data_IF_850947406476
#
_entry.id   IF_850947406476
#
_cell.length_a   1.000
_cell.length_b   1.000
_cell.length_c   1.000
_cell.angle_alpha   90.00
_cell.angle_beta   90.00
_cell.angle_gamma   90.00
#
_symmetry.space_group_name_H-M   'P 1'
#
loop_
_entity.id
_entity.type
_entity.pdbx_description
1 polymer ?
#
# COMPACT_ATOMS: atom_id res chain seq x y z
N UNK A 1 52.60 25.63 61.28
CA UNK A 1 51.19 25.53 60.51
C UNK A 1 50.56 26.76 59.80
N UNK A 2 50.14 26.99 58.84
CA UNK A 2 49.24 27.34 57.70
C UNK A 2 49.62 27.45 56.34
N UNK A 3 47.98 26.82 56.28
CA UNK A 3 47.73 26.62 54.65
C UNK A 3 47.95 27.10 54.03
N UNK A 4 48.28 26.71 52.63
CA UNK A 4 48.06 27.05 51.11
C UNK A 4 46.97 27.34 50.63
N UNK A 5 46.36 28.05 50.04
CA UNK A 5 45.24 28.13 49.06
C UNK A 5 45.34 28.68 48.09
N UNK A 6 45.45 28.19 47.08
CA UNK A 6 46.14 28.22 45.20
C UNK A 6 44.36 27.81 44.46
N UNK A 7 43.96 29.48 44.31
CA UNK A 7 42.50 29.35 43.61
C UNK A 7 43.06 29.05 42.72
N UNK A 8 42.85 27.77 41.92
CA UNK A 8 42.60 27.84 40.24
C UNK A 8 41.07 27.98 39.85
N UNK A 9 40.87 29.08 39.13
CA UNK A 9 39.52 29.88 38.31
C UNK A 9 40.04 28.62 37.12
N UNK A 10 38.90 28.00 37.32
CA UNK A 10 38.47 26.69 36.31
C UNK A 10 37.92 27.27 35.56
N UNK A 11 38.17 27.72 34.21
CA UNK A 11 36.91 28.69 33.09
C UNK A 11 36.61 27.01 32.21
N UNK A 12 35.31 27.00 32.74
CA UNK A 12 34.58 26.06 32.03
C UNK A 12 33.59 26.97 30.84
N UNK A 13 35.20 26.40 29.70
CA UNK A 13 34.31 26.72 28.37
C UNK A 13 33.07 25.82 28.17
N UNK A 14 32.17 26.69 28.02
CA UNK A 14 31.00 25.61 27.14
C UNK A 14 31.55 25.40 25.94
N UNK A 15 31.33 24.11 25.48
CA UNK A 15 31.61 23.61 23.97
C UNK A 15 30.02 23.24 23.79
N UNK A 16 29.49 24.70 23.23
CA UNK A 16 28.16 24.21 22.39
C UNK A 16 28.25 23.45 21.33
N UNK A 17 27.22 21.72 21.56
CA UNK A 17 27.57 21.18 20.58
C UNK A 17 26.01 21.14 19.38
N UNK A 18 26.39 21.78 18.37
CA UNK A 18 25.76 22.12 17.15
C UNK A 18 26.00 20.70 16.06
N UNK A 19 24.96 20.45 15.40
CA UNK A 19 24.75 19.48 14.89
C UNK A 19 25.27 20.25 13.67
N UNK A 20 26.15 19.83 12.66
CA UNK A 20 26.32 20.20 11.51
C UNK A 20 25.26 19.82 10.59
N UNK A 21 25.00 20.71 9.67
CA UNK A 21 24.09 20.52 8.72
C UNK A 21 24.41 20.49 7.31
N UNK A 22 24.65 19.53 6.05
CA UNK A 22 25.47 19.65 4.72
C UNK A 22 24.89 19.38 3.38
N UNK A 23 24.09 19.98 2.63
CA UNK A 23 23.33 19.67 1.68
C UNK A 23 24.57 19.00 0.68
N UNK A 24 24.49 17.69 0.17
CA UNK A 24 25.39 17.20 -1.22
C UNK A 24 24.36 16.75 -2.48
N UNK A 25 24.41 16.96 -3.73
CA UNK A 25 23.94 17.11 -5.30
C UNK A 25 24.46 15.99 -5.47
N UNK A 26 23.96 15.55 -7.32
CA UNK A 26 24.19 15.06 -8.31
C UNK A 26 23.29 15.55 -9.44
N UNK A 27 23.93 16.20 -10.28
CA UNK A 27 22.29 15.94 -11.46
C UNK A 27 22.41 15.33 -12.28
N UNK A 28 21.15 14.96 -13.40
CA UNK A 28 21.64 13.92 -14.18
C UNK A 28 22.39 12.62 -14.42
N UNK A 29 22.73 12.10 -12.84
CA UNK A 29 22.94 10.82 -12.87
C UNK A 29 22.05 9.55 -13.76
N UNK A 30 22.55 8.88 -14.18
CA UNK A 30 21.58 7.65 -14.76
C UNK A 30 21.13 6.46 -14.12
N UNK A 31 22.22 6.00 -13.07
CA UNK A 31 21.65 5.21 -12.13
C UNK A 31 21.32 5.09 -10.72
N UNK A 32 20.32 4.55 -10.03
CA UNK A 32 20.06 4.46 -8.58
C UNK A 32 20.94 4.02 -7.63
N UNK A 33 21.69 2.74 -8.54
CA UNK A 33 22.09 1.70 -7.63
C UNK A 33 23.87 2.28 -7.54
N UNK A 34 24.19 3.12 -8.70
CA UNK A 34 25.61 4.11 -8.14
C UNK A 34 25.54 5.47 -7.43
N UNK A 35 24.81 6.08 -7.07
CA UNK A 35 24.71 7.17 -6.71
C UNK A 35 25.79 6.81 -5.19
N UNK A 36 25.19 6.61 -4.71
CA UNK A 36 25.92 6.49 -3.12
C UNK A 36 27.98 6.23 -3.29
N UNK A 37 27.88 5.94 -4.22
CA UNK A 37 29.58 5.62 -4.14
C UNK A 37 29.98 6.71 -5.62
N UNK A 38 29.19 7.27 -6.16
CA UNK A 38 29.71 8.39 -7.11
C UNK A 38 29.84 9.91 -6.08
N UNK A 39 30.77 10.72 -6.96
CA UNK A 39 31.37 12.06 -5.84
C UNK A 39 30.11 12.68 -6.07
N UNK A 40 29.77 13.74 -5.13
CA UNK A 40 28.36 14.78 -4.74
C UNK A 40 29.29 15.93 -4.98
N UNK A 41 28.63 16.70 -5.67
CA UNK A 41 29.08 18.00 -5.24
C UNK A 41 27.89 18.70 -4.10
N UNK A 42 28.42 19.93 -3.61
CA UNK A 42 28.04 20.99 -2.80
C UNK A 42 28.04 20.62 -0.74
N UNK A 43 28.46 21.69 -0.91
CA UNK A 43 28.46 21.46 0.94
C UNK A 43 30.11 20.96 1.38
N UNK A 44 30.17 19.89 2.19
CA UNK A 44 31.05 18.88 2.76
C UNK A 44 31.52 17.82 2.03
N UNK A 45 30.90 17.88 0.70
CA UNK A 45 31.31 16.27 -0.18
C UNK A 45 31.86 17.10 -1.86
N UNK A 46 31.94 18.57 -1.96
CA UNK A 46 33.46 19.12 -2.46
C UNK A 46 33.58 18.86 -3.66
N UNK A 47 32.63 17.88 -3.94
CA UNK A 47 32.93 17.21 -5.83
C UNK A 47 33.29 16.00 -5.83
N UNK A 48 34.43 15.67 -4.16
CA UNK A 48 35.17 14.41 -3.96
C UNK A 48 34.69 13.06 -2.83
N UNK A 49 33.59 13.44 -2.62
CA UNK A 49 33.37 12.89 -1.19
C UNK A 49 31.73 12.00 -2.32
N UNK A 50 31.69 10.63 -1.89
CA UNK A 50 30.40 10.08 -1.85
C UNK A 50 29.27 9.63 -0.71
N UNK A 51 28.50 9.74 -0.54
CA UNK A 51 27.47 9.22 0.66
C UNK A 51 27.98 8.10 1.64
N UNK A 52 28.50 7.43 0.36
CA UNK A 52 29.94 5.81 1.31
C UNK A 52 30.76 6.61 2.25
N UNK A 53 31.57 7.73 1.75
CA UNK A 53 32.68 8.25 2.26
C UNK A 53 32.48 9.30 3.43
N UNK A 54 30.94 9.77 3.30
CA UNK A 54 30.76 11.03 4.07
C UNK A 54 30.01 10.37 4.92
N UNK A 55 29.58 8.97 5.23
CA UNK A 55 29.33 7.74 5.88
C UNK A 55 30.46 7.43 7.12
N UNK A 56 31.22 6.83 6.03
CA UNK A 56 33.14 6.59 6.77
C UNK A 56 33.53 7.98 7.70
N UNK A 57 33.35 9.55 6.87
CA UNK A 57 33.73 10.34 7.92
C UNK A 57 32.90 11.09 9.27
N UNK A 58 31.44 10.25 9.48
CA UNK A 58 31.07 10.20 10.50
C UNK A 58 29.34 11.00 10.04
N UNK A 59 29.29 11.22 8.81
CA UNK A 59 28.14 12.09 8.48
C UNK A 59 26.59 10.69 8.59
N UNK A 60 25.35 11.04 8.40
CA UNK A 60 24.39 10.39 8.31
C UNK A 60 23.60 11.30 7.68
N UNK A 61 22.89 10.53 6.76
CA UNK A 61 22.20 11.09 5.72
C UNK A 61 20.27 11.22 6.54
N UNK A 62 19.85 12.60 6.72
CA UNK A 62 18.90 13.40 7.29
C UNK A 62 17.42 12.46 6.20
N UNK A 63 18.06 13.36 5.11
CA UNK A 63 17.09 13.86 4.06
C UNK A 63 17.17 13.39 2.43
N UNK A 64 16.32 12.82 1.18
CA UNK A 64 16.98 12.47 0.05
C UNK A 64 16.31 13.10 -0.68
N UNK A 65 16.06 13.79 -1.45
CA UNK A 65 15.22 14.09 -2.45
C UNK A 65 15.48 13.99 -4.11
N UNK A 66 14.68 13.30 -5.03
CA UNK A 66 15.30 12.85 -6.09
C UNK A 66 13.89 13.39 -6.97
N UNK A 67 14.62 13.79 -8.39
CA UNK A 67 13.63 14.30 -9.56
C UNK A 67 14.06 13.38 -10.59
N UNK A 68 13.41 13.27 -11.47
CA UNK A 68 13.78 13.19 -13.09
C UNK A 68 14.08 14.46 -13.68
N UNK A 69 15.04 14.27 -14.52
CA UNK A 69 15.24 15.10 -15.71
C UNK A 69 15.95 14.61 -16.48
N UNK A 70 15.44 15.58 -17.91
CA UNK A 70 15.54 15.08 -19.47
C UNK A 70 17.16 14.07 -19.93
N UNK A 71 18.11 14.40 -19.19
CA UNK A 71 19.36 13.52 -19.35
C UNK A 71 19.58 12.60 -17.86
N UNK A 72 18.59 12.07 -17.05
CA UNK A 72 18.49 11.23 -15.88
C UNK A 72 17.95 11.75 -15.01
N UNK A 73 18.65 11.43 -13.80
CA UNK A 73 18.19 11.68 -12.07
C UNK A 73 18.86 12.49 -11.48
N UNK A 74 18.20 13.60 -10.95
CA UNK A 74 19.33 14.71 -9.66
C UNK A 74 18.59 13.94 -8.62
N UNK A 75 19.94 14.14 -7.49
CA UNK A 75 19.48 13.70 -6.21
C UNK A 75 20.43 14.76 -5.34
N UNK A 76 19.98 14.79 -4.52
CA UNK A 76 19.71 15.98 -3.36
C UNK A 76 19.44 15.13 -1.85
N UNK A 77 21.32 15.02 -1.61
CA UNK A 77 21.15 14.65 -0.08
C UNK A 77 21.12 15.67 1.29
N UNK A 78 20.51 15.37 2.67
CA UNK A 78 20.48 16.60 3.51
C UNK A 78 21.56 15.25 4.32
N UNK A 79 22.37 15.95 4.88
CA UNK A 79 23.65 15.19 5.79
C UNK A 79 23.43 15.90 7.24
N UNK A 80 23.92 15.05 7.95
CA UNK A 80 23.92 15.97 9.60
C UNK A 80 25.04 14.99 9.92
N UNK A 81 26.01 15.57 11.12
CA UNK A 81 26.69 14.86 12.26
C UNK A 81 25.80 14.44 13.31
N UNK A 82 26.05 13.25 14.20
CA UNK A 82 25.36 13.21 15.20
C UNK A 82 25.72 14.22 16.54
N UNK A 83 24.60 14.57 16.99
CA UNK A 83 24.97 15.07 18.32
C UNK A 83 24.86 14.34 19.47
N UNK A 84 25.93 14.45 20.56
CA UNK A 84 25.98 13.71 21.32
C UNK A 84 25.06 13.28 22.56
N UNK A 85 23.94 13.31 22.22
CA UNK A 85 23.17 13.05 22.85
C UNK A 85 22.11 11.74 22.42
N UNK A 86 22.47 11.36 21.40
CA UNK A 86 22.14 9.42 20.97
C UNK A 86 22.91 9.20 21.08
N UNK A 87 22.89 8.02 22.08
CA UNK A 87 23.87 6.80 22.31
C UNK A 87 24.18 6.09 20.80
N UNK A 88 25.18 5.65 20.62
CA UNK A 88 25.38 5.05 19.52
C UNK A 88 24.63 3.33 20.25
N UNK A 89 23.95 3.17 19.42
CA UNK A 89 23.75 1.77 19.44
C UNK A 89 24.98 1.14 18.74
N UNK A 90 25.29 0.30 19.69
CA UNK A 90 26.34 0.13 19.60
C UNK A 90 26.50 -1.30 18.33
N UNK A 91 27.21 -1.03 17.33
CA UNK A 91 27.40 -1.89 16.27
C UNK A 91 28.17 -3.19 16.91
N UNK A 92 27.36 -4.08 17.67
CA UNK A 92 28.22 -5.17 18.10
C UNK A 92 28.04 -6.31 17.44
N UNK A 93 29.06 -5.77 16.64
CA UNK A 93 29.72 -7.18 15.87
C UNK A 93 28.73 -7.71 14.34
N UNK A 94 28.68 -7.03 13.80
CA UNK A 94 28.12 -7.67 12.41
C UNK A 94 28.59 -8.38 11.68
N UNK A 95 29.39 -9.46 12.55
CA UNK A 95 30.02 -10.79 11.38
C UNK A 95 28.68 -11.59 11.36
N UNK A 96 28.04 -10.78 10.80
CA UNK A 96 26.41 -11.54 10.27
C UNK A 96 26.76 -11.91 8.30
N UNK A 97 26.61 -13.29 8.42
CA UNK A 97 26.55 -13.50 7.05
C UNK A 97 25.44 -13.14 6.15
N UNK A 98 25.56 -12.21 5.33
CA UNK A 98 25.32 -11.64 4.35
C UNK A 98 23.79 -12.07 4.02
N UNK A 99 23.51 -13.35 3.67
CA UNK A 99 22.40 -14.00 3.67
C UNK A 99 21.59 -14.13 4.73
N UNK A 100 21.55 -13.78 5.77
CA UNK A 100 20.83 -13.98 7.07
C UNK A 100 20.16 -12.56 6.99
N UNK A 101 20.43 -11.80 6.40
CA UNK A 101 19.59 -10.72 6.44
C UNK A 101 18.72 -9.99 5.31
N UNK A 102 19.75 -10.82 4.18
CA UNK A 102 18.73 -10.75 3.09
C UNK A 102 17.87 -11.72 3.24
N UNK A 103 17.69 -13.00 3.82
CA UNK A 103 16.34 -13.19 4.18
C UNK A 103 15.35 -13.21 4.82
N UNK A 104 15.88 -12.38 5.80
CA UNK A 104 14.52 -11.57 6.67
C UNK A 104 14.51 -10.32 5.91
N UNK A 105 15.03 -9.76 5.04
CA UNK A 105 14.17 -8.97 4.43
C UNK A 105 13.43 -9.40 3.05
N UNK A 106 13.82 -10.57 2.44
CA UNK A 106 12.56 -11.30 1.83
C UNK A 106 11.68 -11.49 2.45
N UNK A 107 11.57 -12.29 3.63
CA UNK A 107 10.70 -13.06 4.46
C UNK A 107 10.02 -11.71 5.04
N UNK A 108 10.01 -10.52 5.04
CA UNK A 108 8.71 -9.91 5.42
C UNK A 108 8.47 -9.07 4.32
N UNK A 109 9.13 -8.73 3.04
CA UNK A 109 8.56 -8.45 2.16
C UNK A 109 7.37 -9.24 1.35
N UNK A 110 7.55 -10.89 1.85
CA UNK A 110 6.75 -11.64 1.52
C UNK A 110 5.62 -11.64 2.32
N UNK A 111 5.96 -11.81 3.61
CA UNK A 111 4.74 -11.46 4.62
C UNK A 111 3.69 -9.99 4.49
N UNK A 112 4.13 -9.34 4.13
CA UNK A 112 3.55 -7.54 3.67
C UNK A 112 2.56 -7.99 2.26
N UNK A 113 3.10 -8.46 1.13
CA UNK A 113 2.81 -8.86 -0.37
C UNK A 113 1.62 -9.93 0.34
N UNK A 114 1.56 -11.10 0.98
CA UNK A 114 0.47 -11.68 1.57
C UNK A 114 -0.44 -11.17 2.29
N UNK A 115 0.05 -9.92 3.23
CA UNK A 115 -1.47 -9.41 3.85
C UNK A 115 -1.77 -8.20 3.39
N UNK A 116 -0.89 -7.67 2.81
CA UNK A 116 -1.48 -7.12 1.09
C UNK A 116 -2.90 -7.72 0.18
N UNK A 117 -2.63 -8.61 -0.11
CA UNK A 117 -3.24 -9.04 -0.98
C UNK A 117 -4.42 -10.05 -0.11
N UNK A 118 -4.60 -10.48 1.04
CA UNK A 118 -5.71 -11.12 1.62
C UNK A 118 -6.52 -9.71 2.03
N UNK A 119 -5.66 -8.70 2.29
CA UNK A 119 -6.54 -7.16 2.56
C UNK A 119 -7.70 -7.05 1.72
N UNK A 120 -6.96 -7.27 0.34
CA UNK A 120 -7.34 -5.94 -0.87
C UNK A 120 -8.47 -7.67 -1.14
N UNK A 121 -8.41 -8.80 -0.99
CA UNK A 121 -9.02 -9.84 -1.19
C UNK A 121 -10.24 -9.96 -0.61
N UNK A 122 -10.34 -9.39 0.53
CA UNK A 122 -11.64 -9.18 1.94
C UNK A 122 -12.06 -8.11 1.69
N UNK A 123 -11.51 -6.72 1.10
CA UNK A 123 -12.48 -5.90 0.38
C UNK A 123 -12.87 -5.53 -0.34
N UNK A 124 -12.49 -6.35 -1.48
CA UNK A 124 -13.57 -6.65 -2.68
C UNK A 124 -14.40 -7.72 -2.38
N UNK A 125 -14.45 -8.54 -1.72
CA UNK A 125 -15.51 -9.46 -1.02
C UNK A 125 -16.67 -8.43 -0.28
N UNK A 126 -16.27 -7.84 0.46
CA UNK A 126 -17.17 -6.40 1.25
C UNK A 126 -17.58 -5.77 0.19
N UNK A 127 -17.25 -5.38 -1.02
CA UNK A 127 -17.40 -4.43 -1.79
C UNK A 127 -18.11 -5.15 -2.77
N UNK A 128 -18.06 -6.27 -3.07
CA UNK A 128 -19.18 -7.10 -3.43
C UNK A 128 -20.34 -7.56 -3.17
N UNK A 129 -19.87 -7.58 -2.11
CA UNK A 129 -21.17 -7.76 -1.15
C UNK A 129 -22.18 -6.85 -1.12
N UNK A 130 -21.22 -5.33 -0.90
CA UNK A 130 -22.29 -4.54 -0.72
C UNK A 130 -23.22 -4.06 -1.80
N UNK A 131 -22.07 -4.21 -2.90
CA UNK A 131 -22.66 -3.69 -4.51
C UNK A 131 -24.46 -4.37 -4.89
N UNK A 132 -23.72 -6.42 -4.90
CA UNK A 132 -25.07 -6.91 -4.78
C UNK A 132 -25.96 -6.50 -3.78
N UNK A 133 -26.17 -6.11 -2.45
CA UNK A 133 -27.61 -5.87 -1.84
C UNK A 133 -28.07 -4.35 -2.67
N UNK A 134 -27.02 -3.32 -3.16
CA UNK A 134 -27.63 -2.54 -3.61
C UNK A 134 -28.34 -2.90 -4.72
N UNK A 135 -28.14 -3.52 -5.81
CA UNK A 135 -28.19 -3.70 -6.98
C UNK A 135 -29.76 -4.59 -6.78
N UNK A 136 -29.72 -5.66 -5.73
CA UNK A 136 -31.10 -6.32 -5.76
C UNK A 136 -31.83 -5.14 -5.13
N UNK A 137 -31.95 -4.41 -3.82
CA UNK A 137 -33.04 -3.69 -3.15
C UNK A 137 -33.22 -2.65 -3.89
N UNK A 138 -32.86 -2.03 -5.35
CA UNK A 138 -32.47 -0.86 -5.99
C UNK A 138 -33.83 -1.69 -7.35
N UNK A 139 -32.74 -2.33 -7.84
CA UNK A 139 -33.54 -3.17 -8.97
C UNK A 139 -34.54 -4.27 -9.35
N UNK A 140 -34.61 -5.04 -7.84
CA UNK A 140 -34.73 -6.54 -8.28
C UNK A 140 -35.86 -6.64 -6.75
N UNK A 141 -35.91 -6.43 -6.01
CA UNK A 141 -36.87 -6.52 -4.97
C UNK A 141 -38.10 -5.78 -4.70
N UNK A 142 -38.46 -4.70 -5.95
CA UNK A 142 -40.02 -4.34 -5.63
C UNK A 142 -40.96 -5.50 -6.68
N UNK A 143 -39.99 -6.28 -7.65
CA UNK A 143 -40.74 -7.51 -8.35
C UNK A 143 -40.72 -8.90 -7.68
N UNK A 144 -39.48 -9.03 -7.03
CA UNK A 144 -39.30 -10.21 -6.49
C UNK A 144 -39.18 -10.47 -4.93
N UNK A 145 -40.05 -9.24 -4.39
CA UNK A 145 -39.33 -9.37 -2.93
C UNK A 145 -38.75 -9.10 -2.29
N UNK A 146 -38.37 -9.01 -1.00
CA UNK A 146 -37.73 -9.13 -0.08
C UNK A 146 -36.66 -9.79 0.12
N UNK A 147 -36.46 -11.56 0.48
CA UNK A 147 -36.24 -12.19 0.09
C UNK A 147 -35.83 -13.65 -1.21
N UNK A 148 -36.54 -12.38 -2.45
CA UNK A 148 -36.63 -13.41 -3.51
C UNK A 148 -37.81 -14.15 -3.67
N UNK A 149 -39.02 -14.06 -2.73
CA UNK A 149 -40.04 -14.69 -2.58
C UNK A 149 -40.69 -15.24 -3.60
N UNK A 150 -41.04 -13.80 -4.40
CA UNK A 150 -42.20 -13.40 -5.18
C UNK A 150 -42.12 -13.87 -6.36
N UNK A 151 -43.29 -14.57 -6.81
CA UNK A 151 -44.12 -14.39 -8.30
C UNK A 151 -43.88 -13.76 -9.12
N UNK A 152 -43.00 -12.92 -9.35
CA UNK A 152 -42.96 -12.00 -10.14
C UNK A 152 -44.36 -12.20 -10.99
N UNK A 153 -45.04 -11.08 -11.39
CA UNK A 153 -46.18 -11.05 -12.16
C UNK A 153 -47.46 -12.15 -11.93
N UNK A 154 -46.38 -13.30 -10.82
CA UNK A 154 -47.50 -14.59 -10.52
C UNK A 154 -47.50 -15.28 -11.83
N UNK A 155 -45.95 -15.64 -12.41
CA UNK A 155 -45.97 -16.84 -13.77
C UNK A 155 -44.14 -16.62 -13.73
N UNK A 156 -43.35 -15.66 -12.85
CA UNK A 156 -42.03 -16.47 -12.56
C UNK A 156 -41.74 -17.13 -11.60
N UNK A 157 -40.98 -17.87 -11.46
CA UNK A 157 -40.32 -18.60 -10.38
C UNK A 157 -39.32 -17.78 -8.97
N UNK A 158 -39.66 -18.32 -7.63
CA UNK A 158 -39.28 -17.14 -7.13
C UNK A 158 -37.83 -17.40 -7.08
N UNK A 159 -37.27 -16.46 -7.08
CA UNK A 159 -35.68 -15.96 -7.24
C UNK A 159 -34.73 -17.23 -5.69
N UNK A 160 -35.40 -16.81 -4.42
CA UNK A 160 -34.89 -17.65 -3.69
C UNK A 160 -34.68 -19.83 -4.19
N UNK A 161 -35.99 -19.51 -4.59
CA UNK A 161 -35.52 -21.51 -5.49
C UNK A 161 -34.85 -21.85 -6.42
N UNK A 162 -34.16 -20.68 -7.10
CA UNK A 162 -33.53 -21.01 -7.82
C UNK A 162 -31.46 -21.00 -7.74
N UNK A 163 -30.95 -22.22 -8.33
CA UNK A 163 -29.90 -21.87 -8.38
C UNK A 163 -29.08 -21.05 -8.97
N UNK A 164 -27.40 -20.61 -8.26
CA UNK A 164 -26.75 -19.78 -8.98
C UNK A 164 -26.91 -19.63 -10.68
N UNK A 165 -26.94 -21.10 -11.17
CA UNK A 165 -26.80 -21.23 -12.86
C UNK A 165 -27.62 -21.02 -13.12
N UNK A 166 -29.40 -21.38 -12.62
CA UNK A 166 -30.44 -21.00 -13.49
C UNK A 166 -30.88 -19.74 -13.41
N UNK A 167 -30.06 -18.69 -12.63
CA UNK A 167 -29.97 -17.59 -13.03
C UNK A 167 -29.64 -16.95 -13.73
N UNK A 168 -27.98 -17.55 -13.93
CA UNK A 168 -26.97 -16.98 -14.74
C UNK A 168 -27.54 -17.29 -16.13
N UNK A 169 -27.77 -18.75 -16.42
CA UNK A 169 -28.59 -19.20 -17.50
C UNK A 169 -29.67 -18.28 -17.94
N UNK A 170 -30.91 -17.80 -17.14
CA UNK A 170 -32.05 -17.45 -17.13
C UNK A 170 -31.89 -16.07 -17.81
N UNK A 171 -30.71 -15.72 -17.14
CA UNK A 171 -30.58 -13.62 -17.41
C UNK A 171 -29.59 -13.57 -18.96
N UNK A 172 -28.64 -14.63 -19.07
CA UNK A 172 -28.42 -14.64 -20.15
C UNK A 172 -28.91 -15.01 -21.67
N UNK A 173 -30.06 -15.44 -21.27
CA UNK A 173 -31.10 -16.13 -22.36
C UNK A 173 -31.94 -14.69 -22.08
N UNK A 174 -32.34 -14.26 -21.56
CA UNK A 174 -33.03 -12.36 -21.63
C UNK A 174 -32.07 -11.79 -22.20
N UNK A 175 -30.93 -11.74 -22.26
CA UNK A 175 -30.07 -10.66 -22.46
C UNK A 175 -29.68 -10.93 -23.95
N UNK A 176 -29.71 -12.39 -24.88
CA UNK A 176 -29.30 -12.10 -26.36
C UNK A 176 -30.28 -12.94 -26.50
N UNK A 177 -31.97 -12.64 -26.14
CA UNK A 177 -32.95 -12.62 -26.80
C UNK A 177 -33.51 -13.85 -27.28
N UNK A 178 -32.86 -14.98 -26.32
CA UNK A 178 -32.81 -16.26 -26.89
C UNK A 178 -34.25 -17.08 -26.53
N UNK A 179 -34.99 -16.42 -26.03
CA UNK A 179 -35.99 -16.67 -24.60
C UNK A 179 -37.47 -15.28 -25.41
N UNK A 180 -38.34 -15.69 -26.00
CA UNK A 180 -39.71 -15.07 -26.38
C UNK A 180 -40.34 -15.24 -25.40
N UNK A 181 -40.66 -14.51 -24.03
CA UNK A 181 -41.61 -14.43 -23.44
C UNK A 181 -41.86 -13.50 -22.28
N UNK A 182 -42.98 -12.38 -21.77
CA UNK A 182 -43.24 -11.99 -21.43
C UNK A 182 -42.21 -11.31 -19.99
N UNK A 183 -41.99 -12.47 -19.69
CA UNK A 183 -41.02 -12.30 -17.83
C UNK A 183 -39.19 -11.86 -19.14
N UNK A 184 -39.27 -12.03 -20.17
CA UNK A 184 -37.90 -12.37 -20.79
C UNK A 184 -37.73 -10.21 -21.10
N UNK A 185 -38.92 -10.36 -21.74
CA UNK A 185 -39.27 -8.37 -22.23
C UNK A 185 -39.21 -7.81 -21.15
N UNK A 186 -40.08 -7.90 -19.56
CA UNK A 186 -39.78 -7.37 -18.51
C UNK A 186 -38.31 -7.30 -18.17
N UNK A 187 -37.81 -8.38 -18.16
CA UNK A 187 -36.33 -8.59 -17.76
C UNK A 187 -35.38 -8.26 -18.30
N UNK A 188 -35.68 -7.82 -19.73
CA UNK A 188 -34.06 -7.57 -20.93
C UNK A 188 -33.35 -6.46 -20.14
N UNK A 189 -34.31 -5.22 -20.11
CA UNK A 189 -33.55 -4.00 -19.58
C UNK A 189 -32.81 -4.32 -18.34
N UNK A 190 -33.08 -4.85 -17.31
CA UNK A 190 -32.15 -5.61 -16.13
C UNK A 190 -31.22 -6.56 -16.28
N UNK A 191 -31.33 -7.37 -17.40
CA UNK A 191 -30.33 -8.15 -17.76
C UNK A 191 -28.89 -7.91 -18.62
N UNK A 192 -29.59 -6.35 -18.85
CA UNK A 192 -28.13 -5.91 -19.89
C UNK A 192 -27.60 -5.36 -19.01
N UNK A 193 -27.65 -5.03 -17.90
CA UNK A 193 -26.83 -4.25 -16.85
C UNK A 193 -26.16 -5.22 -15.76
N UNK A 194 -26.42 -6.45 -15.67
CA UNK A 194 -25.94 -7.40 -14.57
C UNK A 194 -25.16 -8.47 -16.03
N UNK A 195 -23.77 -9.19 -14.93
CA UNK A 195 -23.19 -10.07 -15.51
C UNK A 195 -22.56 -11.17 -14.40
N UNK A 196 -21.85 -11.83 -14.42
CA UNK A 196 -21.89 -13.49 -14.01
C UNK A 196 -21.29 -13.06 -12.26
N UNK A 197 -20.77 -12.02 -12.42
CA UNK A 197 -20.16 -11.61 -10.79
C UNK A 197 -21.44 -10.90 -10.16
N UNK A 198 -22.16 -9.97 -10.83
CA UNK A 198 -23.17 -9.44 -9.85
C UNK A 198 -24.27 -10.59 -10.03
N UNK A 199 -24.47 -11.76 -10.59
CA UNK A 199 -25.19 -12.70 -10.43
C UNK A 199 -25.01 -13.40 -9.26
N UNK A 200 -24.20 -14.04 -9.20
CA UNK A 200 -23.10 -14.85 -8.44
C UNK A 200 -23.11 -13.86 -6.49
N UNK A 201 -22.97 -12.90 -7.04
CA UNK A 201 -23.18 -11.54 -5.47
C UNK A 201 -24.82 -11.75 -4.94
N UNK A 202 -25.82 -11.18 -6.18
CA UNK A 202 -27.10 -11.29 -5.84
C UNK A 202 -27.54 -12.57 -5.30
N UNK A 203 -27.32 -13.57 -5.68
CA UNK A 203 -27.16 -15.32 -5.44
C UNK A 203 -27.14 -15.16 -3.67
N UNK A 204 -25.72 -15.26 -3.70
CA UNK A 204 -25.15 -14.98 -1.90
C UNK A 204 -25.65 -14.14 -1.00
N UNK A 205 -26.10 -12.98 -1.42
CA UNK A 205 -26.94 -12.27 -0.75
C UNK A 205 -28.04 -12.75 -0.13
N UNK A 206 -29.13 -13.41 -1.35
CA UNK A 206 -30.42 -13.75 -1.20
C UNK A 206 -30.25 -14.89 -0.30
N UNK A 207 -29.13 -15.69 -0.16
CA UNK A 207 -28.48 -17.05 0.44
C UNK A 207 -28.50 -16.43 1.47
N UNK A 208 -27.99 -15.56 2.16
CA UNK A 208 -28.03 -14.99 3.55
C UNK A 208 -29.34 -14.33 3.93
N UNK A 209 -29.38 -13.99 3.81
CA UNK A 209 -30.87 -13.68 3.94
C UNK A 209 -32.05 -14.86 4.21
N UNK A 210 -32.13 -15.97 3.52
CA UNK A 210 -33.00 -16.81 3.75
C UNK A 210 -32.52 -17.92 4.70
N UNK A 211 -30.83 -18.14 5.13
CA UNK A 211 -30.43 -18.96 6.09
C UNK A 211 -30.62 -17.68 7.57
N UNK A 212 -31.07 -16.96 7.05
CA UNK A 212 -31.18 -16.61 9.11
C UNK A 212 -32.62 -17.03 9.90
#
# INVERSE_FOLDING_TARGET
MKKAILSSILLLGTTSIIADTTMCFKENHASMSTIENTALNGGACEGKYSINDMKAKGWIVDDIKISQSANGMNFIYILKTPNSSIQPVVAGNISGNSADMEARILAKLEAKKEAQEKAKVEKELKDAAIIAKELYTNKCQTCHGTNGEKRAYNSARPLRDLSQEDMQESIKNYKVGKVDSMNANIMAPYANFIDYKEIKGIYAYLKELNNK
#
